data_IF_924046889115
#
_entry.id   IF_924046889115
#
_cell.length_a   1.000
_cell.length_b   1.000
_cell.length_c   1.000
_cell.angle_alpha   90.00
_cell.angle_beta   90.00
_cell.angle_gamma   90.00
#
_symmetry.space_group_name_H-M   'P 1'
#
loop_
_entity.id
_entity.type
_entity.pdbx_description
1 polymer ?
#
# COMPACT_ATOMS: atom_id res chain seq x y z
N UNK A 1 -13.95 48.12 58.08
CA UNK A 1 -12.81 46.54 58.12
C UNK A 1 -13.05 45.66 57.65
N UNK A 2 -14.57 45.36 56.76
CA UNK A 2 -14.83 44.41 55.80
C UNK A 2 -15.01 44.26 54.39
N UNK A 3 -14.55 45.38 54.12
CA UNK A 3 -14.84 45.40 52.54
C UNK A 3 -13.96 44.95 51.71
N UNK A 4 -12.62 45.17 52.21
CA UNK A 4 -11.33 44.21 51.68
C UNK A 4 -11.49 42.77 51.38
N UNK A 5 -11.94 42.02 52.63
CA UNK A 5 -12.83 41.01 52.17
C UNK A 5 -13.66 39.77 51.46
N UNK A 6 -14.10 40.98 50.34
CA UNK A 6 -15.01 40.69 49.48
C UNK A 6 -14.41 40.21 48.07
N UNK A 7 -13.80 41.55 48.00
CA UNK A 7 -13.11 41.65 46.51
C UNK A 7 -12.23 40.81 46.33
N UNK A 8 -11.18 40.28 47.29
CA UNK A 8 -10.27 38.98 46.68
C UNK A 8 -11.15 37.38 46.21
N UNK A 9 -12.12 37.45 47.28
CA UNK A 9 -13.02 36.39 47.17
C UNK A 9 -13.68 36.38 45.50
N UNK A 10 -13.81 37.48 45.08
CA UNK A 10 -14.19 37.65 43.45
C UNK A 10 -13.28 37.57 42.60
N UNK A 11 -12.32 38.20 42.56
CA UNK A 11 -10.69 38.01 42.45
C UNK A 11 -10.65 36.54 41.66
N UNK A 12 -10.25 35.77 43.24
CA UNK A 12 -10.55 34.17 43.09
C UNK A 12 -11.08 33.45 42.67
N UNK A 13 -12.52 34.08 41.70
CA UNK A 13 -13.57 33.24 41.59
C UNK A 13 -13.21 33.76 40.67
N UNK A 14 -13.00 34.97 39.55
CA UNK A 14 -12.98 34.93 38.37
C UNK A 14 -11.63 34.53 37.59
N UNK A 15 -10.57 34.26 38.20
CA UNK A 15 -9.43 33.61 38.02
C UNK A 15 -9.35 31.84 38.01
N UNK A 16 -10.15 31.49 38.85
CA UNK A 16 -11.16 29.94 39.24
C UNK A 16 -11.94 29.58 37.61
N UNK A 17 -13.01 30.70 37.15
CA UNK A 17 -13.52 30.28 36.41
C UNK A 17 -12.68 30.59 34.79
N UNK A 18 -11.59 31.48 35.03
CA UNK A 18 -10.89 31.68 33.72
C UNK A 18 -10.07 30.57 33.50
N UNK A 19 -9.16 29.78 34.14
CA UNK A 19 -8.72 28.88 34.55
C UNK A 19 -9.18 27.01 34.59
N UNK A 20 -10.24 27.43 35.00
CA UNK A 20 -11.59 26.06 34.98
C UNK A 20 -10.88 25.45 33.54
N UNK A 21 -11.22 25.99 32.40
CA UNK A 21 -11.26 24.98 31.11
C UNK A 21 -9.64 24.39 31.17
N UNK A 22 -8.40 25.16 31.22
CA UNK A 22 -7.24 24.32 30.41
C UNK A 22 -6.44 23.89 32.11
N UNK A 23 -7.13 24.26 33.03
CA UNK A 23 -6.57 22.94 34.16
C UNK A 23 -7.31 21.87 34.09
N UNK A 24 -8.70 21.88 33.88
CA UNK A 24 -9.52 20.75 33.32
C UNK A 24 -8.92 20.12 32.44
N UNK A 25 -8.50 20.62 31.43
CA UNK A 25 -8.11 19.59 30.20
C UNK A 25 -7.12 18.86 30.40
N UNK A 26 -5.96 19.88 31.13
CA UNK A 26 -4.96 19.25 31.72
C UNK A 26 -5.21 18.09 32.77
N UNK A 27 -5.65 18.07 33.71
CA UNK A 27 -5.52 17.35 34.78
C UNK A 27 -6.65 16.22 34.15
N UNK A 28 -7.72 16.43 33.48
CA UNK A 28 -8.00 15.15 32.54
C UNK A 28 -7.49 14.02 31.54
N UNK A 29 -7.01 15.29 30.60
CA UNK A 29 -5.46 14.47 30.04
C UNK A 29 -4.98 13.30 30.97
N UNK A 30 -4.21 13.83 31.98
CA UNK A 30 -3.72 13.05 33.07
C UNK A 30 -4.27 11.86 33.38
N UNK A 31 -5.56 12.58 33.87
CA UNK A 31 -6.16 10.95 34.27
C UNK A 31 -6.80 10.40 33.00
N UNK A 32 -6.80 10.43 32.07
CA UNK A 32 -7.09 9.40 30.69
C UNK A 32 -5.59 9.20 29.88
N UNK A 33 -4.33 9.53 30.24
CA UNK A 33 -3.03 8.91 30.06
C UNK A 33 -2.95 7.88 31.57
N UNK A 34 -3.32 7.89 32.67
CA UNK A 34 -3.07 7.34 33.89
C UNK A 34 -4.51 6.04 33.49
N UNK A 35 -5.38 6.34 33.01
CA UNK A 35 -6.47 5.40 33.12
C UNK A 35 -5.99 3.96 31.37
N UNK A 36 -5.49 5.16 30.77
CA UNK A 36 -4.69 4.37 29.78
C UNK A 36 -3.68 3.15 29.94
N UNK A 37 -2.65 4.12 30.40
CA UNK A 37 -1.41 3.43 31.87
C UNK A 37 -1.86 2.04 32.47
N UNK A 38 -3.15 2.41 33.44
CA UNK A 38 -3.53 1.67 33.84
C UNK A 38 -4.63 0.11 32.85
N UNK A 39 -5.13 0.92 32.07
CA UNK A 39 -5.60 -0.04 31.01
C UNK A 39 -4.18 -1.30 30.57
N UNK A 40 -3.73 -0.67 30.22
CA UNK A 40 -2.76 -0.89 29.13
C UNK A 40 -1.46 -2.07 30.35
N UNK A 41 -1.61 -1.81 31.16
CA UNK A 41 -0.88 -2.60 32.21
C UNK A 41 -1.80 -3.52 32.60
N UNK A 42 -3.17 -3.33 32.83
CA UNK A 42 -4.48 -4.64 33.65
C UNK A 42 -4.46 -5.82 31.87
N UNK A 43 -4.25 -5.55 30.78
CA UNK A 43 -4.86 -6.01 29.88
C UNK A 43 -3.65 -6.77 29.66
N UNK A 44 -2.28 -6.63 29.74
CA UNK A 44 -1.51 -7.36 29.37
C UNK A 44 -1.15 -9.06 30.48
N UNK A 45 -1.46 -8.64 31.32
CA UNK A 45 -1.98 -9.99 32.64
C UNK A 45 -3.10 -10.97 31.86
N UNK A 46 -3.90 -9.83 31.74
CA UNK A 46 -5.87 -10.46 31.39
C UNK A 46 -5.71 -10.96 29.95
N UNK A 47 -4.41 -10.74 28.84
CA UNK A 47 -4.62 -11.55 27.49
C UNK A 47 -4.27 -12.94 27.79
N UNK A 48 -2.56 -12.69 28.71
CA UNK A 48 -2.27 -13.63 28.77
C UNK A 48 -3.02 -15.08 29.41
N UNK A 49 -3.67 -14.87 30.61
CA UNK A 49 -4.79 -15.71 31.14
C UNK A 49 -6.05 -15.87 29.74
N UNK A 50 -6.59 -15.09 29.62
CA UNK A 50 -7.73 -15.73 28.57
C UNK A 50 -7.34 -16.20 27.36
N UNK A 51 -6.22 -16.29 27.04
CA UNK A 51 -5.47 -16.94 25.82
C UNK A 51 -4.55 -18.05 26.58
N UNK A 52 -4.22 -18.39 27.32
CA UNK A 52 -3.93 -19.20 28.19
C UNK A 52 -4.92 -20.58 28.37
N UNK A 53 -6.04 -20.30 28.19
CA UNK A 53 -7.28 -20.92 27.54
C UNK A 53 -7.47 -21.57 26.53
N UNK A 54 -6.69 -21.33 25.18
CA UNK A 54 -7.23 -21.65 24.20
C UNK A 54 -6.04 -21.78 23.59
N UNK A 55 -5.91 -22.60 22.95
CA UNK A 55 -4.58 -23.54 22.35
C UNK A 55 -4.23 -22.85 21.18
N UNK A 56 -3.79 -21.59 21.03
CA UNK A 56 -3.52 -21.17 19.66
C UNK A 56 -1.85 -20.87 20.02
N UNK A 57 -1.21 -21.36 18.79
CA UNK A 57 0.72 -20.89 18.50
C UNK A 57 1.07 -20.18 19.01
N UNK A 58 1.95 -19.93 19.99
CA UNK A 58 2.60 -18.70 20.51
C UNK A 58 3.11 -17.62 19.22
N UNK A 59 3.27 -17.88 17.89
CA UNK A 59 3.67 -17.19 16.95
C UNK A 59 2.37 -16.31 16.79
N UNK A 60 1.51 -16.72 16.67
CA UNK A 60 0.01 -15.70 15.91
C UNK A 60 -0.19 -15.09 17.22
N UNK A 61 0.37 -15.17 18.49
CA UNK A 61 -0.45 -14.41 19.87
C UNK A 61 0.24 -13.05 19.83
N UNK A 62 1.51 -12.70 19.40
CA UNK A 62 2.51 -12.13 19.37
C UNK A 62 2.02 -10.99 18.20
N UNK A 63 1.80 -11.07 17.06
CA UNK A 63 0.94 -10.36 16.50
C UNK A 63 -0.11 -10.17 16.46
N UNK A 64 -1.21 -10.59 17.19
CA UNK A 64 -2.37 -10.04 17.71
C UNK A 64 -1.94 -8.67 18.77
N UNK A 65 -1.10 -9.51 19.84
CA UNK A 65 -0.84 -8.33 20.98
C UNK A 65 0.07 -6.96 19.99
N UNK A 66 0.50 -6.88 18.84
CA UNK A 66 1.66 -5.77 18.47
C UNK A 66 -0.03 -5.17 17.63
N UNK A 67 -0.82 -5.57 16.82
CA UNK A 67 -2.20 -4.84 16.65
C UNK A 67 -2.92 -4.43 17.25
N UNK A 68 -3.48 -5.36 18.77
CA UNK A 68 -4.09 -4.82 19.54
C UNK A 68 -3.34 -3.68 20.34
N UNK A 69 -1.76 -3.65 20.69
CA UNK A 69 -1.43 -2.30 20.94
C UNK A 69 -1.24 -1.11 20.04
N UNK A 70 -1.38 -1.06 18.98
CA UNK A 70 -1.41 0.07 18.01
C UNK A 70 -2.52 0.45 18.17
N UNK A 71 -3.79 -0.62 17.91
CA UNK A 71 -5.16 -0.07 17.63
C UNK A 71 -5.55 1.08 19.92
N UNK A 72 -5.21 0.26 20.73
CA UNK A 72 -4.78 0.78 21.92
C UNK A 72 -4.40 2.26 21.73
N UNK A 73 -3.17 2.27 21.11
CA UNK A 73 -2.31 3.47 20.84
C UNK A 73 -3.11 4.46 19.79
N UNK A 74 -3.71 4.01 18.93
CA UNK A 74 -4.50 4.98 18.39
C UNK A 74 -5.50 5.33 19.02
N UNK A 75 -6.48 5.03 19.97
CA UNK A 75 -7.55 4.92 20.74
C UNK A 75 -7.27 6.12 21.12
N UNK A 76 -5.96 5.99 22.12
CA UNK A 76 -5.63 6.91 23.52
C UNK A 76 -5.29 8.34 22.42
N UNK A 77 -4.46 8.27 21.12
CA UNK A 77 -4.43 9.47 20.63
C UNK A 77 -5.71 9.86 20.05
N UNK A 78 -6.86 9.44 19.43
CA UNK A 78 -7.78 9.94 19.49
C UNK A 78 -8.42 10.58 21.06
N UNK A 79 -8.43 9.94 21.70
CA UNK A 79 -9.40 10.87 22.94
C UNK A 79 -8.45 12.01 23.62
N UNK A 80 -7.17 12.13 23.57
CA UNK A 80 -6.53 12.92 24.12
C UNK A 80 -6.69 13.84 22.62
N UNK A 81 -6.54 13.90 21.72
CA UNK A 81 -7.07 14.92 20.59
C UNK A 81 -8.56 15.48 20.82
N UNK A 82 -9.69 14.52 21.49
CA UNK A 82 -11.06 15.60 22.05
C UNK A 82 -10.84 15.96 23.14
N UNK A 83 -9.90 16.00 23.94
CA UNK A 83 -9.35 16.39 25.11
C UNK A 83 -9.13 18.08 25.59
N UNK A 84 -7.52 17.88 24.10
CA UNK A 84 -6.74 18.68 23.66
C UNK A 84 -8.01 19.68 22.96
N UNK A 85 -8.98 19.59 22.59
CA UNK A 85 -10.34 20.59 21.51
C UNK A 85 -9.09 20.60 19.73
N UNK A 86 -8.34 19.80 19.78
CA UNK A 86 -7.69 19.74 18.33
C UNK A 86 -8.63 19.83 17.40
N UNK A 87 -8.25 21.47 16.97
CA UNK A 87 -9.64 21.65 15.65
C UNK A 87 -9.32 20.47 14.96
N UNK A 88 -10.46 20.19 14.52
CA UNK A 88 -10.80 18.77 13.08
C UNK A 88 -10.37 19.40 12.31
N UNK A 89 -11.25 20.76 11.89
CA UNK A 89 -10.31 21.62 10.30
C UNK A 89 -9.21 21.58 10.81
N UNK A 90 -8.30 21.69 11.61
CA UNK A 90 -6.93 22.31 11.25
C UNK A 90 -6.04 20.75 11.05
N UNK A 91 -6.67 19.84 11.37
CA UNK A 91 -5.96 18.50 11.66
C UNK A 91 -6.24 18.17 9.86
N UNK A 92 -7.89 18.24 9.29
CA UNK A 92 -7.89 18.06 7.79
C UNK A 92 -7.33 19.02 7.16
N UNK A 93 -6.92 20.19 7.51
CA UNK A 93 -6.07 20.73 6.64
C UNK A 93 -4.56 20.31 6.58
N UNK A 94 -3.59 19.72 7.70
CA UNK A 94 -2.35 19.18 7.52
C UNK A 94 -2.86 17.79 6.50
N UNK A 95 -3.82 17.18 6.83
CA UNK A 95 -4.09 15.80 5.79
C UNK A 95 -4.14 16.16 4.68
N UNK A 96 -4.90 16.98 4.28
CA UNK A 96 -4.58 17.72 2.89
C UNK A 96 -3.37 18.39 2.11
N UNK A 97 -2.79 18.98 2.92
CA UNK A 97 -1.40 19.59 2.67
C UNK A 97 -0.59 18.19 2.45
N UNK A 98 -0.46 16.81 3.61
CA UNK A 98 -0.06 15.42 3.01
C UNK A 98 -0.32 14.63 1.69
N UNK A 99 -1.33 14.93 1.86
CA UNK A 99 -2.07 14.08 0.71
C UNK A 99 -1.67 15.01 -0.80
N UNK A 100 -1.27 16.39 -0.68
CA UNK A 100 -0.76 17.13 -2.23
C UNK A 100 0.29 16.85 -2.33
N UNK A 101 1.04 16.69 -1.21
CA UNK A 101 2.73 16.57 -1.34
C UNK A 101 2.85 15.20 -2.08
N UNK A 102 2.28 14.09 -1.22
CA UNK A 102 2.11 12.16 -1.96
C UNK A 102 1.58 12.22 -3.40
N UNK A 103 0.72 13.09 -3.63
CA UNK A 103 0.04 13.22 -4.61
C UNK A 103 0.84 13.55 -5.53
N UNK A 104 1.60 14.54 -5.79
CA UNK A 104 2.93 14.94 -6.53
C UNK A 104 3.82 14.23 -6.78
N UNK A 105 4.49 13.68 -5.43
CA UNK A 105 5.02 12.65 -5.64
C UNK A 105 5.19 11.58 -6.08
N UNK A 106 3.85 10.96 -6.10
CA UNK A 106 3.06 10.06 -6.49
C UNK A 106 3.58 10.43 -8.05
N UNK A 107 2.43 11.74 -9.11
CA UNK A 107 2.98 12.17 -10.02
C UNK A 107 4.17 11.77 -10.61
N UNK A 108 5.22 12.08 -9.92
CA UNK A 108 6.70 12.42 -10.33
C UNK A 108 7.19 10.60 -10.62
N UNK A 109 6.64 9.57 -9.40
CA UNK A 109 6.95 8.34 -9.72
C UNK A 109 6.01 7.66 -10.73
N UNK A 110 5.12 8.21 -11.13
CA UNK A 110 4.55 7.15 -12.17
C UNK A 110 4.61 6.53 -13.09
N UNK A 111 5.76 7.10 -13.78
CA UNK A 111 6.44 5.62 -15.16
C UNK A 111 7.16 4.89 -14.51
N UNK A 112 7.43 4.46 -12.98
CA UNK A 112 8.15 3.67 -12.53
C UNK A 112 7.22 2.70 -12.64
N UNK A 113 5.77 2.99 -11.66
CA UNK A 113 4.68 2.15 -11.65
C UNK A 113 3.82 1.50 -12.63
N UNK A 114 4.25 2.64 -13.72
CA UNK A 114 3.81 1.98 -14.61
C UNK A 114 4.24 0.93 -15.84
N UNK A 115 5.60 0.90 -15.40
CA UNK A 115 6.52 -0.55 -16.12
C UNK A 115 6.21 -1.42 -14.84
N UNK A 116 6.05 -1.34 -13.95
CA UNK A 116 5.70 -2.48 -12.83
C UNK A 116 4.64 -2.89 -13.45
N UNK A 117 3.81 -2.62 -13.49
CA UNK A 117 2.10 -3.29 -14.41
C UNK A 117 2.29 -3.27 -15.42
N UNK A 118 3.03 -2.74 -16.45
CA UNK A 118 2.74 -3.45 -17.66
C UNK A 118 3.89 -4.65 -17.77
N UNK A 119 4.72 -4.92 -16.63
CA UNK A 119 5.37 -6.15 -16.07
C UNK A 119 4.46 -7.32 -16.01
N UNK A 120 3.97 -6.96 -15.34
CA UNK A 120 2.83 -8.30 -14.50
C UNK A 120 1.83 -8.55 -15.78
N UNK A 121 1.53 -7.32 -16.81
CA UNK A 121 0.63 -7.57 -17.79
C UNK A 121 1.24 -8.63 -19.04
N UNK A 122 2.62 -8.24 -19.34
CA UNK A 122 3.36 -9.11 -20.33
C UNK A 122 3.73 -10.22 -19.73
N UNK A 123 3.77 -11.03 -18.50
CA UNK A 123 4.26 -11.93 -18.09
C UNK A 123 2.94 -12.58 -17.77
N UNK A 124 1.85 -12.32 -17.77
CA UNK A 124 0.59 -12.65 -17.31
C UNK A 124 0.12 -13.39 -19.06
N UNK A 125 0.62 -13.28 -20.19
CA UNK A 125 -0.12 -13.10 -21.28
C UNK A 125 1.24 -13.81 -22.08
N UNK A 126 1.07 -15.10 -22.56
CA UNK A 126 1.84 -16.48 -23.44
C UNK A 126 2.39 -15.93 -24.80
N UNK A 127 1.25 -14.53 -24.89
CA UNK A 127 2.03 -13.87 -26.39
C UNK A 127 3.02 -13.29 -26.11
N UNK A 128 3.59 -13.04 -25.34
CA UNK A 128 4.99 -12.11 -24.64
C UNK A 128 5.85 -12.85 -23.57
N UNK A 129 5.21 -14.13 -23.67
CA UNK A 129 6.44 -15.26 -23.41
C UNK A 129 8.02 -15.50 -23.89
N UNK A 130 9.01 -15.72 -23.50
CA UNK A 130 10.76 -15.68 -23.52
C UNK A 130 10.60 -16.73 -24.83
N UNK A 131 10.96 -16.50 -25.84
CA UNK A 131 10.64 -17.07 -27.48
C UNK A 131 9.89 -16.72 -28.40
N UNK A 132 8.84 -15.73 -27.69
CA UNK A 132 8.14 -15.54 -29.11
C UNK A 132 8.58 -14.38 -29.97
N UNK A 133 8.08 -14.61 -30.78
CA UNK A 133 8.56 -13.36 -32.10
C UNK A 133 7.48 -12.01 -31.94
N UNK A 134 7.74 -10.95 -31.99
CA UNK A 134 6.65 -9.94 -31.66
C UNK A 134 6.95 -8.69 -32.76
N UNK A 135 6.35 -8.03 -33.22
CA UNK A 135 6.07 -6.58 -33.76
C UNK A 135 5.64 -5.15 -33.13
N UNK A 136 6.34 -4.38 -32.77
CA UNK A 136 5.72 -3.35 -32.09
C UNK A 136 5.61 -2.24 -33.08
N UNK A 137 4.31 -1.35 -33.43
CA UNK A 137 4.20 -0.51 -33.74
C UNK A 137 4.18 0.42 -33.20
N UNK A 138 5.32 1.58 -33.82
CA UNK A 138 5.64 2.79 -33.19
C UNK A 138 5.22 3.77 -33.99
N UNK A 139 4.06 4.50 -34.28
CA UNK A 139 3.53 5.37 -35.76
C UNK A 139 4.40 4.84 -36.87
N UNK A 140 5.15 5.54 -37.69
CA UNK A 140 5.56 4.93 -38.79
C UNK A 140 6.75 4.07 -38.60
N UNK A 141 7.43 3.65 -37.37
CA UNK A 141 8.17 2.94 -37.18
C UNK A 141 7.38 1.99 -36.98
N UNK A 142 8.57 0.23 -37.09
CA UNK A 142 8.12 -0.75 -36.37
C UNK A 142 9.62 -1.43 -36.06
N UNK A 143 9.28 -2.05 -34.81
CA UNK A 143 10.41 -2.76 -34.47
C UNK A 143 10.17 -4.26 -34.12
N UNK A 144 10.90 -5.28 -34.90
CA UNK A 144 10.59 -6.45 -34.61
C UNK A 144 11.71 -7.45 -34.17
N UNK A 145 11.40 -8.12 -33.25
CA UNK A 145 12.26 -9.23 -32.34
C UNK A 145 11.55 -10.15 -31.74
N UNK A 146 12.70 -11.18 -31.19
CA UNK A 146 12.65 -12.19 -30.38
C UNK A 146 12.24 -11.81 -28.72
N UNK A 147 12.01 -11.65 -28.21
CA UNK A 147 11.40 -11.49 -26.66
C UNK A 147 12.89 -12.52 -25.84
N UNK A 148 13.57 -12.18 -25.77
CA UNK A 148 15.11 -12.72 -25.36
C UNK A 148 14.80 -12.91 -23.52
N UNK A 149 14.59 -11.63 -22.97
CA UNK A 149 13.56 -11.75 -21.42
C UNK A 149 12.87 -10.31 -21.02
N UNK A 150 11.62 -10.20 -20.25
CA UNK A 150 11.00 -9.76 -19.42
C UNK A 150 11.56 -9.70 -18.47
N UNK A 151 12.34 -8.00 -18.50
CA UNK A 151 12.69 -7.60 -16.74
C UNK A 151 11.56 -6.63 -16.18
N UNK A 152 11.88 -6.01 -14.72
CA UNK A 152 10.72 -5.43 -14.34
C UNK A 152 10.51 -3.68 -15.00
N UNK A 153 11.92 -3.30 -15.83
CA UNK A 153 11.27 -1.77 -16.30
C UNK A 153 11.40 -2.22 -17.68
N UNK A 154 11.82 -3.16 -18.51
CA UNK A 154 12.04 -3.24 -20.13
C UNK A 154 12.19 -4.49 -20.25
N UNK A 155 11.78 -5.35 -21.57
CA UNK A 155 11.78 -6.15 -22.04
C UNK A 155 13.27 -6.13 -23.22
N UNK A 156 13.38 -7.06 -23.22
CA UNK A 156 14.96 -7.55 -24.51
C UNK A 156 14.58 -7.95 -25.45
N UNK A 157 14.53 -7.31 -26.65
CA UNK A 157 13.99 -7.62 -27.73
C UNK A 157 15.65 -7.74 -28.86
N UNK A 158 15.60 -9.02 -29.17
CA UNK A 158 16.72 -9.57 -30.12
C UNK A 158 16.30 -9.79 -31.34
N UNK A 159 16.33 -8.60 -31.86
CA UNK A 159 16.38 -8.42 -33.84
C UNK A 159 17.01 -9.73 -34.64
N UNK A 160 16.55 -10.25 -35.45
CA UNK A 160 16.79 -11.18 -36.51
C UNK A 160 18.46 -10.16 -36.97
N UNK A 161 19.00 -9.22 -37.35
CA UNK A 161 20.15 -8.65 -37.54
C UNK A 161 21.67 -9.01 -36.46
N UNK A 162 20.68 -9.44 -35.20
CA UNK A 162 21.71 -10.11 -34.20
C UNK A 162 21.47 -9.06 -32.71
N UNK A 163 20.97 -7.33 -32.94
CA UNK A 163 20.90 -6.21 -32.10
C UNK A 163 20.12 -6.73 -31.08
N UNK A 164 20.38 -6.00 -29.39
CA UNK A 164 20.01 -6.48 -28.41
C UNK A 164 19.32 -4.71 -28.83
N UNK A 165 17.46 -4.70 -28.41
CA UNK A 165 17.06 -3.51 -28.16
C UNK A 165 16.65 -3.58 -26.79
N UNK A 166 16.36 -2.85 -26.58
CA UNK A 166 15.80 -2.89 -24.69
C UNK A 166 14.10 -1.91 -24.79
N UNK A 167 13.39 -2.07 -24.65
CA UNK A 167 12.05 -1.37 -24.42
C UNK A 167 11.28 -1.14 -23.29
N UNK A 168 10.66 -0.21 -22.82
CA UNK A 168 10.46 -0.27 -21.74
C UNK A 168 9.23 -0.87 -21.71
N UNK A 169 8.19 -1.34 -20.78
CA UNK A 169 7.41 -2.44 -20.89
C UNK A 169 6.23 -1.28 -20.77
N UNK A 170 6.05 -0.37 -20.25
CA UNK A 170 4.80 0.50 -20.52
C UNK A 170 4.35 0.99 -21.79
N UNK A 171 5.59 0.89 -22.49
CA UNK A 171 5.40 1.83 -23.95
C UNK A 171 5.28 -0.03 -24.68
N UNK A 172 5.33 -1.62 -24.68
CA UNK A 172 5.54 -2.49 -25.31
C UNK A 172 3.48 -2.70 -25.51
N UNK A 173 2.85 -2.28 -23.82
CA UNK A 173 1.52 -2.68 -23.23
C UNK A 173 0.84 -1.44 -23.97
N UNK A 174 1.26 -0.10 -24.14
CA UNK A 174 -0.08 1.16 -24.58
C UNK A 174 0.31 1.12 -25.97
N UNK A 175 1.07 0.43 -26.78
CA UNK A 175 1.59 0.79 -28.32
C UNK A 175 0.59 -0.95 -28.88
N UNK A 176 -0.12 -1.05 -30.24
CA UNK A 176 -0.41 -2.34 -30.68
C UNK A 176 0.31 -2.89 -30.84
N UNK A 177 0.61 -4.40 -30.69
CA UNK A 177 2.03 -5.29 -30.57
C UNK A 177 1.01 -6.42 -31.80
N UNK A 178 1.80 -6.58 -32.68
CA UNK A 178 1.80 -8.09 -33.88
C UNK A 178 2.88 -9.64 -33.14
N UNK A 179 1.93 -10.21 -32.82
CA UNK A 179 2.67 -11.36 -32.18
C UNK A 179 2.66 -12.32 -33.68
N UNK A 180 3.57 -12.73 -33.67
CA UNK A 180 4.33 -13.99 -35.16
C UNK A 180 4.12 -14.95 -34.14
N UNK A 181 3.11 -15.80 -33.89
CA UNK A 181 3.33 -17.38 -33.78
C UNK A 181 3.89 -18.39 -34.42
N UNK A 182 4.99 -18.62 -33.87
CA UNK A 182 5.84 -19.85 -34.64
C UNK A 182 5.60 -21.11 -34.14
N UNK A 183 3.89 -21.43 -34.09
CA UNK A 183 3.49 -22.36 -33.68
C UNK A 183 2.62 -22.42 -34.91
N UNK A 184 3.49 -22.92 -36.15
CA UNK A 184 2.66 -23.81 -37.07
C UNK A 184 3.38 -25.27 -36.46
N UNK A 185 2.71 -25.79 -35.52
CA UNK A 185 3.32 -26.83 -35.82
C UNK A 185 2.91 -27.80 -36.85
N UNK A 186 3.08 -27.56 -38.15
CA UNK A 186 2.67 -28.58 -38.74
C UNK A 186 3.62 -29.73 -38.60
N UNK A 187 2.87 -30.56 -37.66
CA UNK A 187 2.95 -31.81 -37.52
C UNK A 187 2.41 -32.74 -38.87
N UNK A 188 3.50 -32.97 -39.87
CA UNK A 188 2.79 -33.67 -40.76
C UNK A 188 2.32 -34.65 -40.83
N UNK A 189 1.28 -34.81 -41.27
CA UNK A 189 0.49 -35.70 -41.33
C UNK A 189 0.96 -37.65 -41.94
N UNK A 190 2.02 -37.50 -41.60
CA UNK A 190 2.44 -38.60 -41.52
C UNK A 190 2.43 -39.66 -41.23
N UNK A 191 1.38 -39.60 -40.14
CA UNK A 191 0.29 -40.59 -39.43
C UNK A 191 -0.53 -41.29 -39.73
N UNK A 192 -1.17 -40.80 -40.43
CA UNK A 192 -2.79 -41.12 -41.18
C UNK A 192 -2.39 -41.69 -42.33
N UNK A 193 -1.34 -41.58 -43.21
CA UNK A 193 -0.98 -42.29 -44.11
C UNK A 193 -0.67 -43.78 -43.96
N UNK A 194 -0.16 -43.95 -43.06
CA UNK A 194 0.46 -45.34 -42.29
C UNK A 194 -0.49 -46.26 -42.04
N UNK A 195 -1.76 -45.97 -41.66
CA UNK A 195 -2.95 -47.10 -41.33
C UNK A 195 -3.97 -47.20 -42.77
N UNK A 196 -3.73 -46.21 -43.78
CA UNK A 196 -4.51 -46.67 -44.99
C UNK A 196 -3.86 -47.77 -46.28
N UNK A 197 -2.57 -48.31 -45.72
CA UNK A 197 -1.98 -48.66 -46.65
C UNK A 197 -1.72 -50.28 -46.36
N UNK A 198 -2.63 -50.65 -44.88
CA UNK A 198 -2.19 -51.74 -44.49
C UNK A 198 -3.73 -52.57 -44.54
N UNK A 199 -4.17 -52.39 -44.78
CA UNK A 199 -5.81 -52.80 -44.97
C UNK A 199 -6.72 -52.47 -46.43
N UNK A 200 -5.82 -53.16 -47.13
CA UNK A 200 -6.72 -53.49 -48.75
C UNK A 200 -5.78 -55.18 -48.83
#
# INVERSE_FOLDING_TARGET
>A
MLEGSVHWVQELKALTDHYKPEIAQTILSGLVFLFYAVLSRRIAPFIYRTIAASMLKEEMNRRAMVVFHILLFMLLVVVLSIIWGIDIKGLLVLASSMIAVVGVALFAAWSLLSNITAFFILLGQNAFAQGKKVKIVDGSNAIEGRIEEVNLFSTVLRKDSGDLVVYPNNLIVSRPVIVRDCQRSDKPERFVVRMKKRGS
#
